data_IF_816121919721
#
_entry.id   IF_816121919721
#
_cell.length_a   1.000
_cell.length_b   1.000
_cell.length_c   1.000
_cell.angle_alpha   90.00
_cell.angle_beta   90.00
_cell.angle_gamma   90.00
#
_symmetry.space_group_name_H-M   'P 1'
#
loop_
_entity.id
_entity.type
_entity.pdbx_description
1 polymer ?
#
# COMPACT_ATOMS: atom_id res chain seq x y z
N UNK A 1 10.29 49.28 -45.80
CA UNK A 1 9.69 47.70 -45.48
C UNK A 1 8.46 47.79 -44.11
N UNK A 2 7.37 48.60 -44.71
CA UNK A 2 6.13 48.82 -43.42
C UNK A 2 4.78 47.85 -44.68
N UNK A 3 4.43 46.98 -44.14
CA UNK A 3 2.97 46.76 -44.55
C UNK A 3 1.86 46.99 -43.49
N UNK A 4 0.76 47.93 -44.44
CA UNK A 4 -0.31 48.01 -43.25
C UNK A 4 -1.42 47.04 -44.38
N UNK A 5 -1.91 46.26 -43.48
CA UNK A 5 -3.15 45.09 -44.19
C UNK A 5 -4.35 45.58 -43.13
N UNK A 6 -5.27 46.14 -43.76
CA UNK A 6 -7.02 45.85 -43.92
C UNK A 6 -7.72 45.11 -42.75
N UNK A 7 -8.23 45.21 -42.76
CA UNK A 7 -10.00 44.53 -41.74
C UNK A 7 -10.75 44.35 -42.37
N UNK A 8 -10.94 42.88 -42.43
CA UNK A 8 -12.56 42.26 -42.98
C UNK A 8 -13.15 42.19 -41.97
N UNK A 9 -14.48 42.88 -41.88
CA UNK A 9 -15.35 42.47 -41.18
C UNK A 9 -16.34 41.26 -41.45
N UNK A 10 -16.39 39.96 -40.73
CA UNK A 10 -17.16 38.66 -41.48
C UNK A 10 -18.20 38.41 -41.01
N UNK A 11 -19.21 39.30 -41.14
CA UNK A 11 -20.85 38.99 -40.65
C UNK A 11 -21.36 37.23 -40.65
N UNK A 12 -20.66 36.75 -39.27
CA UNK A 12 -21.18 35.20 -39.24
C UNK A 12 -22.63 35.63 -38.67
N UNK A 13 -23.79 34.79 -39.63
CA UNK A 13 -25.54 34.57 -38.83
C UNK A 13 -25.12 33.29 -38.13
N UNK A 14 -25.95 33.76 -36.93
CA UNK A 14 -25.86 32.41 -35.78
C UNK A 14 -27.58 31.62 -36.26
N UNK A 15 -27.42 30.65 -35.98
CA UNK A 15 -28.56 29.45 -36.11
C UNK A 15 -28.65 28.97 -34.83
N UNK A 16 -29.72 29.48 -34.53
CA UNK A 16 -29.69 29.03 -33.02
C UNK A 16 -30.33 28.00 -33.24
N UNK A 17 -30.02 26.59 -32.85
CA UNK A 17 -30.27 25.27 -32.72
C UNK A 17 -30.94 25.01 -31.23
N UNK A 18 -32.35 24.86 -31.51
CA UNK A 18 -33.38 24.66 -29.82
C UNK A 18 -33.32 23.14 -29.93
N UNK A 19 -32.13 22.86 -29.11
CA UNK A 19 -32.08 21.53 -28.38
C UNK A 19 -32.71 21.23 -27.31
N UNK A 20 -33.83 20.62 -27.43
CA UNK A 20 -34.87 20.28 -25.61
C UNK A 20 -34.10 19.61 -24.82
N UNK A 21 -33.86 20.34 -23.73
CA UNK A 21 -33.79 19.99 -22.69
C UNK A 21 -34.16 19.02 -21.57
N UNK A 22 -33.68 17.75 -22.16
CA UNK A 22 -33.77 16.21 -21.41
C UNK A 22 -33.94 16.74 -19.95
N UNK A 23 -34.75 16.54 -18.84
CA UNK A 23 -34.80 17.58 -17.38
C UNK A 23 -33.70 15.66 -16.75
N UNK A 24 -32.10 16.11 -16.57
CA UNK A 24 -31.69 15.35 -15.51
C UNK A 24 -32.10 15.09 -14.57
N UNK A 25 -32.72 13.67 -14.15
CA UNK A 25 -33.03 13.62 -12.60
C UNK A 25 -31.84 13.55 -11.90
N UNK A 26 -31.06 14.41 -10.75
CA UNK A 26 -30.53 15.10 -10.28
C UNK A 26 -29.65 13.39 -9.59
N UNK A 27 -28.22 13.51 -9.82
CA UNK A 27 -27.61 12.22 -8.74
C UNK A 27 -27.63 11.85 -7.43
N UNK A 28 -28.94 11.26 -7.16
CA UNK A 28 -28.83 10.84 -5.54
C UNK A 28 -27.40 11.08 -4.73
N UNK A 29 -27.41 12.46 -4.30
CA UNK A 29 -26.62 11.81 -3.26
C UNK A 29 -26.28 10.87 -2.51
N UNK A 30 -25.39 9.93 -3.17
CA UNK A 30 -25.01 8.67 -2.18
C UNK A 30 -24.88 8.36 -0.75
N UNK A 31 -24.98 8.82 0.43
CA UNK A 31 -24.59 8.30 1.75
C UNK A 31 -23.09 8.98 2.32
N UNK A 32 -23.09 10.04 2.93
CA UNK A 32 -22.55 10.21 4.20
C UNK A 32 -21.37 9.65 4.10
N UNK A 33 -20.43 9.84 4.56
CA UNK A 33 -19.11 8.95 5.21
C UNK A 33 -19.24 8.12 6.56
N UNK A 34 -19.67 7.14 6.47
CA UNK A 34 -19.62 6.32 7.57
C UNK A 34 -18.65 6.63 9.07
N UNK A 35 -19.88 6.94 9.99
CA UNK A 35 -19.12 7.68 11.07
C UNK A 35 -17.89 6.29 11.61
N UNK A 36 -16.89 6.15 10.97
CA UNK A 36 -15.96 5.48 11.53
C UNK A 36 -15.52 5.41 12.88
N UNK A 37 -16.17 4.50 13.69
CA UNK A 37 -15.25 5.07 15.27
C UNK A 37 -13.71 4.85 15.29
N UNK A 38 -13.30 5.80 14.97
CA UNK A 38 -12.02 5.49 15.02
C UNK A 38 -11.51 5.08 16.43
N UNK A 39 -11.14 3.85 17.10
CA UNK A 39 -10.25 3.92 18.17
C UNK A 39 -9.32 4.40 17.85
N UNK A 40 -8.65 4.97 18.82
CA UNK A 40 -7.60 5.88 19.32
C UNK A 40 -5.86 4.76 18.34
N UNK A 41 -5.33 5.26 17.65
CA UNK A 41 -4.13 4.47 17.47
C UNK A 41 -3.13 4.15 18.90
N UNK A 42 -2.90 2.84 18.89
CA UNK A 42 -1.81 3.00 20.44
C UNK A 42 -0.53 3.35 19.91
N UNK A 43 0.09 3.67 21.23
CA UNK A 43 1.27 4.28 20.99
C UNK A 43 2.08 3.70 20.44
N UNK A 44 3.37 4.30 20.05
CA UNK A 44 4.35 3.01 19.40
C UNK A 44 5.54 3.18 20.06
N UNK A 45 5.98 2.24 19.39
CA UNK A 45 7.80 2.29 20.46
C UNK A 45 8.21 3.98 19.95
N UNK A 46 9.09 4.29 20.27
CA UNK A 46 9.59 5.93 20.07
C UNK A 46 11.06 5.23 18.95
N UNK A 47 11.55 4.38 19.21
CA UNK A 47 12.74 3.29 18.35
C UNK A 47 12.07 2.76 17.32
N UNK A 48 10.87 2.21 17.01
CA UNK A 48 10.17 1.46 16.16
C UNK A 48 9.82 2.86 14.59
N UNK A 49 9.91 3.84 15.53
CA UNK A 49 9.04 4.70 14.53
C UNK A 49 10.34 5.95 14.28
N UNK A 50 11.14 5.93 14.59
CA UNK A 50 12.26 7.00 14.31
C UNK A 50 13.29 7.31 12.71
N UNK A 51 12.66 5.82 12.22
CA UNK A 51 13.15 6.17 10.92
C UNK A 51 12.80 5.08 10.14
N UNK A 52 12.95 5.50 8.52
CA UNK A 52 12.07 4.25 7.74
C UNK A 52 12.78 2.84 7.70
N UNK A 53 13.86 2.52 8.14
CA UNK A 53 14.35 1.61 8.70
C UNK A 53 14.13 1.01 9.81
N UNK A 54 13.89 1.63 10.41
CA UNK A 54 13.24 1.30 11.90
C UNK A 54 11.69 0.54 11.71
N UNK A 55 10.95 1.56 11.09
CA UNK A 55 9.90 1.42 10.67
C UNK A 55 9.02 0.37 9.96
N UNK A 56 9.92 -0.23 9.00
CA UNK A 56 10.09 -1.00 7.83
C UNK A 56 10.33 -3.04 8.95
N UNK A 57 11.36 -2.60 9.41
CA UNK A 57 11.90 -3.71 10.44
C UNK A 57 11.14 -4.05 11.06
N UNK A 58 10.09 -3.30 12.18
CA UNK A 58 9.14 -3.60 12.86
C UNK A 58 7.94 -4.29 12.37
N UNK A 59 7.89 -3.57 11.24
CA UNK A 59 6.75 -4.31 10.61
C UNK A 59 6.85 -5.88 10.28
N UNK A 60 7.91 -6.19 9.99
CA UNK A 60 8.51 -7.29 9.53
C UNK A 60 8.55 -8.35 10.86
N UNK A 61 9.44 -7.71 12.05
CA UNK A 61 9.35 -8.08 13.43
C UNK A 61 7.89 -8.71 14.06
N UNK A 62 7.02 -7.62 13.58
CA UNK A 62 5.71 -7.55 14.10
C UNK A 62 5.24 -9.03 14.02
N UNK A 63 4.93 -9.35 12.64
CA UNK A 63 4.19 -10.51 12.11
C UNK A 63 4.96 -11.49 12.73
N UNK A 64 6.04 -11.56 12.99
CA UNK A 64 7.16 -13.01 12.82
C UNK A 64 6.77 -13.56 14.23
N UNK A 65 7.49 -14.77 14.15
CA UNK A 65 7.28 -15.76 15.71
C UNK A 65 6.60 -16.95 15.49
N UNK A 66 7.24 -18.39 15.72
CA UNK A 66 6.62 -19.30 16.20
C UNK A 66 5.03 -19.27 16.09
N UNK A 67 4.66 -20.68 15.82
CA UNK A 67 3.41 -21.16 15.72
C UNK A 67 2.81 -20.37 17.22
N UNK A 68 1.27 -20.50 17.78
CA UNK A 68 1.11 -20.19 19.06
C UNK A 68 1.08 -18.91 20.00
N UNK A 69 2.62 -18.32 19.04
CA UNK A 69 3.15 -17.22 20.03
C UNK A 69 1.66 -16.05 19.59
N UNK A 70 1.45 -15.25 20.81
CA UNK A 70 0.36 -14.03 20.23
C UNK A 70 1.40 -13.19 19.51
N UNK A 71 1.21 -12.30 18.89
CA UNK A 71 1.91 -10.82 18.05
C UNK A 71 1.13 -10.26 18.93
N UNK A 72 2.10 -9.19 18.89
CA UNK A 72 1.94 -7.59 19.86
C UNK A 72 1.21 -6.51 18.42
N UNK A 73 0.20 -6.76 18.80
CA UNK A 73 -0.94 -6.41 17.39
C UNK A 73 -1.36 -4.85 18.27
N UNK A 74 -0.81 -4.18 19.08
CA UNK A 74 -0.94 -2.90 19.66
C UNK A 74 0.49 -2.28 18.86
N UNK A 75 1.81 -3.27 19.20
CA UNK A 75 2.72 -2.53 18.14
C UNK A 75 2.18 -2.39 16.88
N UNK A 76 2.14 -3.86 16.05
CA UNK A 76 1.47 -3.48 14.75
C UNK A 76 1.07 -2.13 13.96
N UNK A 77 -0.70 -2.32 14.77
CA UNK A 77 -1.32 -0.82 14.35
C UNK A 77 -0.83 0.36 14.94
N UNK A 78 0.25 0.30 15.83
CA UNK A 78 1.12 1.64 16.12
C UNK A 78 1.81 2.17 14.77
N UNK A 79 1.48 1.32 14.10
CA UNK A 79 3.04 1.76 12.45
C UNK A 79 2.12 2.61 11.93
N UNK A 80 0.55 2.32 11.79
CA UNK A 80 0.43 2.45 10.75
C UNK A 80 -0.77 3.62 11.02
N UNK A 81 -0.94 4.86 9.90
CA UNK A 81 -1.31 6.30 9.74
C UNK A 81 -3.14 6.04 9.78
N UNK A 82 -3.75 6.69 9.83
CA UNK A 82 -5.33 6.87 10.05
C UNK A 82 -5.68 6.62 8.60
N UNK A 83 -6.30 5.94 7.82
CA UNK A 83 -6.87 5.45 6.66
C UNK A 83 -5.94 4.31 5.91
N UNK A 84 -4.89 3.99 6.32
CA UNK A 84 -3.99 3.22 6.05
C UNK A 84 -4.42 1.68 5.58
N UNK A 85 -3.48 0.98 4.51
CA UNK A 85 -4.59 0.22 3.76
C UNK A 85 -2.92 -1.49 3.67
N UNK A 86 -3.45 -2.42 3.63
CA UNK A 86 -2.71 -3.43 3.21
C UNK A 86 -3.13 -4.11 2.13
N UNK A 87 -2.66 -4.25 0.82
CA UNK A 87 -3.68 -4.68 -0.47
C UNK A 87 -2.59 -5.76 -0.77
N UNK A 88 -3.48 -6.96 -1.16
CA UNK A 88 -2.86 -8.00 -1.58
C UNK A 88 -2.66 -7.53 -3.12
N UNK A 89 -1.92 -8.12 -4.09
CA UNK A 89 -2.27 -8.42 -5.48
C UNK A 89 -2.13 -10.34 -5.58
N UNK A 90 -3.01 -10.69 -6.12
CA UNK A 90 -3.34 -11.92 -6.39
C UNK A 90 -4.03 -12.33 -7.71
N UNK A 91 -4.15 -13.57 -8.50
CA UNK A 91 -4.66 -13.92 -9.79
C UNK A 91 -6.21 -13.86 -9.22
N UNK A 92 -6.97 -13.57 -10.02
CA UNK A 92 -8.45 -14.01 -10.29
C UNK A 92 -8.84 -15.60 -10.42
N UNK A 93 -9.80 -16.63 -10.50
CA UNK A 93 -9.88 -17.67 -10.77
C UNK A 93 -10.49 -17.93 -12.24
N UNK A 94 -10.99 -16.11 -13.18
CA UNK A 94 -11.90 -16.29 -14.16
C UNK A 94 -10.15 -15.52 -14.95
N UNK A 95 -9.27 -15.22 -14.62
CA UNK A 95 -8.12 -14.94 -15.14
C UNK A 95 -7.52 -13.39 -14.83
N UNK A 96 -6.95 -12.43 -14.97
CA UNK A 96 -6.30 -11.34 -14.44
C UNK A 96 -5.55 -11.45 -12.93
N UNK A 97 -5.67 -10.21 -12.05
CA UNK A 97 -5.46 -10.08 -11.02
C UNK A 97 -6.38 -9.02 -10.30
N UNK A 98 -6.37 -8.99 -9.36
CA UNK A 98 -6.94 -8.62 -7.85
C UNK A 98 -5.82 -7.85 -7.55
N UNK A 99 -6.48 -6.51 -6.83
CA UNK A 99 -5.69 -5.59 -5.82
C UNK A 99 -6.40 -5.74 -4.85
N UNK A 100 -6.55 -6.67 -3.45
CA UNK A 100 -8.10 -7.27 -2.66
C UNK A 100 -7.04 -6.10 -1.19
N UNK A 101 -7.81 -4.55 -1.31
CA UNK A 101 -7.59 -3.75 -0.17
C UNK A 101 -8.31 -4.14 1.02
N UNK A 102 -7.84 -4.34 2.41
CA UNK A 102 -7.96 -4.37 3.71
C UNK A 102 -7.11 -3.16 5.02
N UNK A 103 -7.91 -3.06 6.32
CA UNK A 103 -7.60 -2.07 6.91
C UNK A 103 -6.43 -2.79 7.67
N UNK A 104 -4.98 -2.37 8.17
CA UNK A 104 -4.56 -3.15 9.39
C UNK A 104 -5.63 -3.72 10.40
N UNK A 105 -6.47 -3.03 11.00
CA UNK A 105 -7.02 -3.97 12.04
C UNK A 105 -7.76 -5.28 11.16
N UNK A 106 -8.13 -5.39 9.90
CA UNK A 106 -8.73 -6.43 9.09
C UNK A 106 -7.47 -7.33 8.88
N UNK A 107 -6.27 -6.71 8.75
CA UNK A 107 -5.10 -7.79 8.55
C UNK A 107 -5.00 -8.76 9.81
N UNK A 108 -5.23 -7.50 10.88
CA UNK A 108 -4.56 -8.50 12.23
C UNK A 108 -6.00 -9.78 12.77
N UNK A 109 -7.49 -9.27 11.95
CA UNK A 109 -8.35 -10.20 12.39
C UNK A 109 -8.68 -11.31 11.39
N UNK A 110 -7.71 -11.69 10.33
CA UNK A 110 -7.37 -12.33 9.03
C UNK A 110 -6.43 -12.91 9.73
N UNK A 111 -5.20 -12.54 9.66
CA UNK A 111 -3.58 -13.10 10.14
C UNK A 111 -3.71 -14.20 11.55
N UNK A 112 -4.37 -13.48 12.07
CA UNK A 112 -4.17 -14.07 13.69
C UNK A 112 -4.63 -15.49 13.66
N UNK A 113 -5.78 -15.87 12.76
CA UNK A 113 -6.51 -16.92 12.51
C UNK A 113 -5.12 -18.06 12.00
N UNK A 114 -4.26 -17.59 11.21
CA UNK A 114 -3.34 -18.33 11.12
C UNK A 114 -1.86 -18.28 11.66
N UNK A 115 -1.55 -17.61 12.05
CA UNK A 115 -0.58 -17.52 13.23
C UNK A 115 -0.67 -18.42 14.41
N UNK A 116 -1.32 -18.24 15.03
CA UNK A 116 -2.46 -19.19 16.00
C UNK A 116 -1.75 -20.61 15.55
N UNK A 117 -1.65 -21.18 14.19
CA UNK A 117 -1.99 -22.43 14.03
C UNK A 117 -0.58 -22.77 12.98
N UNK A 118 0.31 -21.56 12.71
CA UNK A 118 1.59 -21.62 12.31
C UNK A 118 2.63 -20.83 12.21
N UNK A 119 3.84 -21.41 12.51
CA UNK A 119 5.01 -20.33 12.57
C UNK A 119 4.99 -19.64 11.10
N UNK A 120 5.66 -18.31 11.53
CA UNK A 120 5.57 -17.51 10.32
C UNK A 120 6.62 -16.68 10.53
N UNK A 121 7.89 -16.37 10.02
CA UNK A 121 8.68 -15.85 10.09
C UNK A 121 9.35 -14.72 8.39
N UNK A 122 8.75 -13.79 8.38
CA UNK A 122 9.25 -12.96 6.95
C UNK A 122 9.99 -11.95 7.26
N UNK A 123 11.06 -11.77 6.64
CA UNK A 123 12.43 -10.96 6.97
C UNK A 123 12.75 -10.39 5.25
N UNK A 124 13.14 -8.94 5.50
CA UNK A 124 13.51 -8.33 4.27
C UNK A 124 14.98 -8.69 3.87
N UNK A 125 15.31 -9.26 2.50
CA UNK A 125 16.54 -9.60 2.00
C UNK A 125 17.52 -8.58 0.95
N UNK A 126 16.01 -7.94 0.58
CA UNK A 126 16.77 -6.52 -0.09
C UNK A 126 15.92 -5.38 -0.61
N UNK A 127 16.17 -4.11 -0.71
CA UNK A 127 15.29 -2.56 -0.69
C UNK A 127 15.86 -1.89 -1.73
N UNK A 128 14.61 -1.22 -2.17
CA UNK A 128 15.25 0.00 -3.29
C UNK A 128 14.30 0.90 -2.55
N UNK A 129 14.87 2.08 -2.25
CA UNK A 129 14.33 3.12 -1.71
C UNK A 129 13.94 4.52 -2.34
N UNK A 130 13.16 5.49 -2.67
CA UNK A 130 13.14 6.18 -3.49
C UNK A 130 12.07 7.55 -2.18
N UNK A 131 13.03 8.26 -1.55
CA UNK A 131 12.85 9.64 -0.76
C UNK A 131 12.87 11.01 -1.17
N UNK A 132 11.36 11.92 -1.22
CA UNK A 132 11.24 13.52 -1.40
C UNK A 132 10.84 14.14 -0.15
N UNK A 133 11.75 14.54 0.50
CA UNK A 133 10.74 15.66 1.66
C UNK A 133 10.25 14.60 2.61
N UNK A 134 8.84 14.59 3.07
CA UNK A 134 8.18 13.77 3.85
C UNK A 134 7.73 12.44 3.22
N UNK A 135 7.99 12.04 2.32
CA UNK A 135 7.18 10.80 1.21
C UNK A 135 8.73 9.92 1.11
N UNK A 136 8.57 8.86 1.44
CA UNK A 136 9.36 7.22 0.82
C UNK A 136 8.66 6.47 0.75
N UNK A 137 8.58 5.61 -0.80
CA UNK A 137 8.69 4.85 -1.09
C UNK A 137 9.63 3.38 -0.90
N UNK A 138 9.44 2.05 -0.84
CA UNK A 138 9.94 1.34 -0.70
C UNK A 138 9.79 0.18 -1.26
N UNK A 139 10.52 -0.56 -1.97
CA UNK A 139 10.36 -2.28 -2.93
C UNK A 139 10.75 -2.65 -1.92
N UNK A 140 10.69 -4.05 -0.89
CA UNK A 140 11.72 -4.32 -0.20
C UNK A 140 10.93 -6.11 -0.55
N UNK A 141 12.00 -6.79 -0.97
CA UNK A 141 11.95 -8.30 -1.06
C UNK A 141 11.62 -8.95 -0.03
N UNK A 142 10.97 -9.89 -0.10
CA UNK A 142 11.00 -10.65 1.76
C UNK A 142 11.35 -11.76 1.24
N UNK A 143 11.61 -12.65 2.27
CA UNK A 143 11.30 -14.59 2.43
C UNK A 143 10.71 -14.50 3.37
N UNK A 144 9.26 -15.76 3.31
CA UNK A 144 8.67 -16.57 4.47
C UNK A 144 8.95 -17.67 5.00
N UNK A 145 9.23 -18.09 6.16
CA UNK A 145 9.57 -18.99 6.67
C UNK A 145 8.68 -20.09 7.15
N UNK A 146 8.16 -21.19 7.84
CA UNK A 146 7.30 -21.79 8.51
C UNK A 146 8.07 -21.57 10.21
N UNK A 147 9.50 -21.96 9.96
CA UNK A 147 10.58 -22.03 11.03
C UNK A 147 11.70 -20.89 10.58
N UNK A 148 12.03 -20.04 11.78
CA UNK A 148 13.20 -19.25 11.17
C UNK A 148 14.51 -19.99 10.76
N UNK A 149 14.65 -21.24 10.65
CA UNK A 149 16.04 -21.87 10.85
C UNK A 149 15.89 -23.42 9.71
N UNK A 150 15.12 -22.41 8.69
CA UNK A 150 13.92 -23.69 7.86
C UNK A 150 15.14 -23.69 6.83
N UNK A 151 15.41 -23.84 6.26
CA UNK A 151 17.02 -23.94 5.04
C UNK A 151 16.51 -22.79 4.00
N UNK A 152 14.83 -23.32 3.21
CA UNK A 152 14.93 -22.74 1.96
C UNK A 152 13.12 -22.03 2.28
N UNK A 153 13.04 -20.75 2.01
CA UNK A 153 11.87 -20.14 2.24
C UNK A 153 10.66 -20.99 1.39
N UNK A 154 9.83 -20.60 2.20
CA UNK A 154 8.10 -21.45 1.42
C UNK A 154 7.37 -20.22 0.65
N UNK A 155 7.85 -18.85 0.43
CA UNK A 155 7.61 -17.65 -0.40
C UNK A 155 8.51 -17.28 -0.07
N UNK A 156 8.36 -16.10 -1.07
CA UNK A 156 8.93 -14.72 -1.50
C UNK A 156 8.00 -14.07 -2.42
N UNK A 157 8.61 -12.74 -1.66
CA UNK A 157 7.71 -11.68 -3.26
C UNK A 157 8.37 -10.39 -2.66
N UNK A 158 7.70 -8.94 -3.10
CA UNK A 158 7.94 -7.60 -2.73
C UNK A 158 6.80 -7.19 -2.27
N UNK A 159 6.99 -6.05 -0.95
CA UNK A 159 6.09 -5.26 -0.38
C UNK A 159 6.85 -4.10 -1.01
N UNK A 160 5.41 -3.28 -1.50
CA UNK A 160 5.90 -1.76 -1.76
C UNK A 160 5.33 -0.93 -0.68
N UNK A 161 5.78 -0.54 0.02
CA UNK A 161 5.65 0.37 1.20
C UNK A 161 5.84 2.27 0.80
N UNK A 162 4.59 2.67 1.22
CA UNK A 162 4.58 3.88 1.09
C UNK A 162 4.17 4.54 2.43
N UNK A 163 5.40 5.09 3.02
CA UNK A 163 5.59 5.66 4.04
C UNK A 163 5.33 7.40 4.28
N UNK A 164 5.11 7.61 5.26
CA UNK A 164 5.03 9.49 5.46
C UNK A 164 5.44 9.65 6.57
N UNK A 165 6.25 11.25 6.95
CA UNK A 165 7.03 11.45 8.23
C UNK A 165 6.07 12.67 8.46
N UNK A 166 5.63 13.19 9.67
CA UNK A 166 4.59 14.04 10.10
C UNK A 166 5.23 15.35 10.84
N UNK A 167 6.32 14.73 10.90
CA UNK A 167 7.60 16.36 11.24
C UNK A 167 7.90 15.18 12.39
N UNK A 168 7.20 14.53 13.08
CA UNK A 168 8.22 13.86 14.45
C UNK A 168 8.27 12.10 14.20
N UNK A 169 7.98 11.57 13.53
CA UNK A 169 7.94 10.32 13.16
C UNK A 169 7.63 9.89 12.12
N UNK A 170 7.53 8.69 11.58
CA UNK A 170 7.49 7.72 10.39
C UNK A 170 6.17 7.29 10.90
N UNK A 171 5.33 7.03 9.66
CA UNK A 171 3.80 6.01 9.61
C UNK A 171 3.77 5.26 8.25
N UNK A 172 3.34 3.94 7.88
CA UNK A 172 3.11 3.54 7.46
C UNK A 172 1.28 3.79 6.51
N UNK A 173 1.81 4.57 5.41
CA UNK A 173 0.39 4.58 4.73
C UNK A 173 -0.12 3.40 3.55
N UNK A 174 0.64 2.66 3.35
CA UNK A 174 0.47 1.98 2.14
C UNK A 174 1.68 0.66 2.35
N UNK A 175 1.25 -0.66 2.37
CA UNK A 175 1.70 -1.96 2.19
C UNK A 175 0.69 -2.73 1.41
N UNK A 176 1.70 -2.78 -0.15
CA UNK A 176 0.95 -3.29 -0.98
C UNK A 176 1.94 -4.58 -1.45
N UNK A 177 1.62 -5.43 -1.46
CA UNK A 177 2.46 -6.44 -2.01
C UNK A 177 2.32 -7.63 -3.17
N UNK A 178 2.80 -8.26 -3.84
CA UNK A 178 2.73 -9.30 -5.14
C UNK A 178 3.68 -10.40 -4.79
N UNK A 179 3.13 -12.24 -4.84
CA UNK A 179 4.31 -12.66 -4.34
C UNK A 179 4.82 -13.12 -5.59
N UNK A 180 5.75 -13.87 -5.48
CA UNK A 180 6.74 -14.43 -6.42
C UNK A 180 6.12 -15.79 -7.01
N UNK A 181 6.01 -16.33 -8.25
CA UNK A 181 5.57 -16.92 -9.06
C UNK A 181 6.31 -17.73 -10.14
N UNK A 182 6.58 -18.42 -10.54
CA UNK A 182 7.55 -19.06 -11.72
C UNK A 182 7.32 -18.72 -13.18
N UNK A 183 5.52 -17.96 -13.10
CA UNK A 183 5.41 -17.28 -14.25
C UNK A 183 5.59 -15.16 -14.29
N UNK A 184 5.96 -15.24 -12.57
CA UNK A 184 6.28 -14.32 -12.21
C UNK A 184 7.62 -14.49 -11.81
N UNK A 185 8.69 -14.22 -11.40
CA UNK A 185 10.00 -14.79 -10.81
C UNK A 185 10.21 -13.23 -10.53
N UNK A 186 10.99 -13.28 -8.78
CA UNK A 186 11.53 -11.94 -8.75
C UNK A 186 12.95 -11.30 -9.56
N UNK A 187 12.43 -10.25 -10.40
CA UNK A 187 13.52 -9.84 -11.18
C UNK A 187 15.44 -9.87 -10.31
N UNK A 188 16.38 -9.46 -11.28
CA UNK A 188 17.84 -10.01 -9.89
C UNK A 188 18.50 -8.88 -9.30
N UNK A 189 17.51 -7.49 -9.94
CA UNK A 189 17.95 -6.08 -9.25
C UNK A 189 16.94 -6.14 -7.79
N UNK A 190 15.98 -6.59 -7.42
CA UNK A 190 15.42 -6.66 -6.25
C UNK A 190 15.69 -7.48 -5.35
N UNK A 191 16.77 -8.23 -6.15
CA UNK A 191 17.75 -9.54 -5.21
C UNK A 191 18.65 -9.02 -4.35
N UNK A 192 19.59 -9.49 -3.18
CA UNK A 192 21.15 -8.92 -2.60
C UNK A 192 21.69 -9.66 -3.82
N UNK A 193 22.94 -8.47 -3.85
CA UNK A 193 24.21 -8.97 -4.67
C UNK A 193 24.68 -10.02 -4.62
N UNK A 194 24.92 -11.13 -5.78
CA UNK A 194 25.67 -12.44 -5.34
C UNK A 194 26.99 -11.78 -4.82
N UNK A 195 27.52 -12.44 -4.30
CA UNK A 195 28.66 -12.79 -3.70
C UNK A 195 29.36 -13.22 -4.60
#
# INVERSE_FOLDING_TARGET
>A
MSRSNFVANLFFVVAASTTPLCAQIPPKLQSSPQDVTVSPTPPAKPSDVVSPEAILAAAYEVISGPAMQKRDWDRFNSLFYLGARLVRTAPKKEGGFSATAITPQGYVDHASLYFEKNGFFEREIARHTERWGNILQAFSTYESRHDAKDALPFARGINSFQLFFDGNRWWILTIFWQEETAQNPLPAEFLPASH
#
